data_IF_234178694599
#
_entry.id   IF_234178694599
#
_cell.length_a   1.000
_cell.length_b   1.000
_cell.length_c   1.000
_cell.angle_alpha   90.00
_cell.angle_beta   90.00
_cell.angle_gamma   90.00
#
_symmetry.space_group_name_H-M   'P 1'
#
loop_
_entity.id
_entity.type
_entity.pdbx_description
1 polymer ?
#
# COMPACT_ATOMS: atom_id res chain seq x y z
N UNK A 1 -8.95 -24.37 9.36
CA UNK A 1 -9.02 -24.57 7.80
C UNK A 1 -8.30 -23.28 7.04
N UNK A 2 -7.79 -22.88 6.63
CA UNK A 2 -7.36 -21.61 5.65
C UNK A 2 -7.74 -21.85 4.01
N UNK A 3 -8.51 -21.42 3.56
CA UNK A 3 -9.44 -21.69 2.05
C UNK A 3 -9.17 -20.42 1.69
N UNK A 4 -8.19 -20.33 -0.13
CA UNK A 4 -8.49 -19.62 -0.95
C UNK A 4 -10.04 -19.25 -0.86
N UNK A 5 -10.23 -17.78 -1.23
CA UNK A 5 -11.58 -17.20 -1.67
C UNK A 5 -11.07 -16.31 -2.82
N UNK A 6 -11.82 -17.01 -4.32
CA UNK A 6 -12.23 -16.50 -5.39
C UNK A 6 -12.94 -15.29 -5.40
N UNK A 7 -12.92 -13.60 -5.30
CA UNK A 7 -13.37 -12.39 -5.43
C UNK A 7 -14.72 -12.65 -4.84
N UNK A 8 -15.23 -12.76 -3.74
CA UNK A 8 -15.60 -12.27 -2.93
C UNK A 8 -15.99 -10.25 -2.58
N UNK A 9 -16.54 -9.34 -1.84
CA UNK A 9 -16.81 -8.79 -2.13
C UNK A 9 -15.92 -8.37 -0.94
N UNK A 10 -14.64 -8.76 -0.49
CA UNK A 10 -13.92 -8.79 0.52
C UNK A 10 -13.53 -7.48 1.18
N UNK A 11 -12.93 -6.61 -0.35
CA UNK A 11 -12.70 -4.90 -0.34
C UNK A 11 -13.96 -4.39 0.95
N UNK A 12 -15.16 -4.54 0.36
CA UNK A 12 -16.27 -3.86 1.32
C UNK A 12 -16.18 -4.35 2.48
N UNK A 13 -16.49 -5.80 2.93
CA UNK A 13 -16.27 -6.46 4.37
C UNK A 13 -15.65 -5.96 4.98
N UNK A 14 -14.05 -6.16 4.30
CA UNK A 14 -12.66 -5.47 5.28
C UNK A 14 -12.76 -4.23 5.76
N UNK A 15 -13.51 -4.03 4.20
CA UNK A 15 -13.50 -2.24 4.63
C UNK A 15 -14.69 -1.71 5.77
N UNK A 16 -15.50 -2.55 5.66
CA UNK A 16 -16.56 -2.68 7.24
C UNK A 16 -16.10 -3.08 8.26
N UNK A 17 -15.48 -3.70 8.29
CA UNK A 17 -14.54 -4.13 9.39
C UNK A 17 -14.11 -3.21 10.22
N UNK A 18 -12.70 -2.94 8.92
CA UNK A 18 -11.84 -2.24 9.57
C UNK A 18 -12.60 -0.59 10.00
N UNK A 19 -13.51 -0.11 9.33
CA UNK A 19 -14.15 1.15 9.99
C UNK A 19 -14.92 1.01 11.18
N UNK A 20 -15.43 -0.29 11.46
CA UNK A 20 -16.15 -1.15 12.74
C UNK A 20 -15.22 -0.65 13.96
N UNK A 21 -13.74 -1.15 13.20
CA UNK A 21 -12.58 -1.68 14.47
C UNK A 21 -12.36 -0.07 14.85
N UNK A 22 -12.44 0.86 13.84
CA UNK A 22 -11.71 2.55 13.73
C UNK A 22 -12.44 2.99 14.66
N UNK A 23 -14.16 2.55 14.64
CA UNK A 23 -15.02 3.14 15.47
C UNK A 23 -14.87 2.49 16.74
N UNK A 24 -14.68 1.97 17.08
CA UNK A 24 -14.77 0.64 18.66
C UNK A 24 -13.52 0.20 18.83
N UNK A 25 -12.43 0.63 19.05
CA UNK A 25 -11.16 0.20 19.82
C UNK A 25 -11.06 -0.92 19.27
N UNK A 26 -10.57 -1.98 18.75
CA UNK A 26 -10.51 -2.91 18.65
C UNK A 26 -11.12 -4.55 18.95
N UNK A 27 -12.70 -3.98 18.81
CA UNK A 27 -13.42 -5.23 20.15
C UNK A 27 -13.35 -6.01 19.04
N UNK A 28 -13.61 -5.93 18.11
CA UNK A 28 -13.97 -6.80 16.36
C UNK A 28 -12.78 -8.24 15.87
N UNK A 29 -11.58 -7.14 15.52
CA UNK A 29 -10.36 -7.67 14.72
C UNK A 29 -8.81 -6.75 15.31
N UNK A 30 -7.89 -7.53 15.48
CA UNK A 30 -6.81 -7.45 16.04
C UNK A 30 -6.49 -7.12 13.93
N UNK A 31 -5.74 -5.87 13.90
CA UNK A 31 -5.38 -5.70 12.38
C UNK A 31 -3.87 -5.22 12.31
N UNK A 32 -2.79 -6.23 11.71
CA UNK A 32 -1.65 -6.24 11.70
C UNK A 32 -0.77 -5.53 10.95
N UNK A 33 -1.70 -5.85 9.31
CA UNK A 33 -1.27 -5.23 8.01
C UNK A 33 -2.20 -4.61 7.76
N UNK A 34 -1.95 -3.13 6.93
CA UNK A 34 -3.46 -2.30 6.66
C UNK A 34 -2.50 -1.40 5.78
N UNK A 35 -2.66 -1.60 4.11
CA UNK A 35 -2.87 -0.58 3.73
C UNK A 35 -3.75 0.24 3.94
N UNK A 36 -3.51 1.79 3.84
CA UNK A 36 -4.34 2.71 4.34
C UNK A 36 -5.10 2.93 2.80
N UNK A 37 -6.55 2.47 2.99
CA UNK A 37 -7.19 2.32 1.62
C UNK A 37 -6.83 4.34 0.97
N UNK A 38 -6.68 3.68 -0.08
CA UNK A 38 -6.83 4.79 -1.17
C UNK A 38 -7.68 5.15 -1.14
N UNK A 39 -8.38 6.55 -0.01
CA UNK A 39 -9.61 6.91 0.22
C UNK A 39 -9.69 7.70 -1.14
N UNK A 40 -11.04 6.83 -1.83
CA UNK A 40 -12.21 7.13 -2.92
C UNK A 40 -11.25 6.78 -3.87
N UNK A 41 -11.00 5.28 -4.22
CA UNK A 41 -11.42 5.02 -5.20
C UNK A 41 -12.69 4.42 -5.40
N UNK A 42 -13.88 5.64 -5.93
CA UNK A 42 -14.80 5.41 -6.15
C UNK A 42 -15.20 4.09 -6.48
N UNK A 43 -16.06 2.95 -6.22
CA UNK A 43 -16.51 1.93 -6.65
C UNK A 43 -17.29 1.54 -7.33
N UNK A 44 -16.24 1.35 -8.84
CA UNK A 44 -16.49 0.71 -10.33
C UNK A 44 -17.74 0.36 -9.75
N UNK A 45 -19.37 1.15 -10.45
CA UNK A 45 -20.47 0.03 -11.03
C UNK A 45 -20.24 -1.40 -10.92
N UNK A 46 -20.70 -2.42 -10.72
CA UNK A 46 -20.90 -3.55 -10.49
C UNK A 46 -20.43 -4.45 -11.84
N UNK A 47 -21.48 -3.56 -12.83
CA UNK A 47 -20.98 -4.25 -14.78
C UNK A 47 -20.08 -4.20 -14.88
N UNK A 48 -18.99 -3.15 -14.85
CA UNK A 48 -17.43 -3.01 -14.84
C UNK A 48 -16.90 -3.44 -14.72
N UNK A 49 -16.98 -4.02 -12.90
CA UNK A 49 -16.24 -4.56 -12.32
C UNK A 49 -15.70 -6.64 -13.15
N UNK A 50 -16.40 -6.94 -13.75
CA UNK A 50 -16.21 -8.00 -14.38
C UNK A 50 -15.35 -7.88 -15.85
N UNK A 51 -15.52 -7.15 -16.62
CA UNK A 51 -14.62 -6.80 -17.83
C UNK A 51 -13.51 -6.10 -18.17
N UNK A 52 -12.89 -5.45 -16.60
CA UNK A 52 -11.94 -5.05 -16.61
C UNK A 52 -10.86 -5.61 -15.26
N UNK A 53 -9.74 -6.06 -15.52
CA UNK A 53 -9.09 -6.70 -14.44
C UNK A 53 -8.50 -5.56 -13.32
N UNK A 54 -9.38 -5.37 -12.49
CA UNK A 54 -9.59 -4.46 -11.38
C UNK A 54 -8.84 -5.00 -10.57
N UNK A 55 -7.32 -4.56 -9.81
CA UNK A 55 -6.48 -4.84 -8.91
C UNK A 55 -5.12 -6.06 -9.92
N UNK A 56 -4.69 -5.70 -9.96
CA UNK A 56 -3.07 -6.63 -9.69
C UNK A 56 -3.55 -7.58 -8.92
N UNK A 57 -3.68 -9.04 -9.84
CA UNK A 57 -4.17 -10.20 -9.02
C UNK A 57 -4.14 -9.74 -7.55
N UNK A 58 -5.40 -10.03 -6.69
CA UNK A 58 -5.40 -9.45 -5.24
C UNK A 58 -5.95 -10.64 -5.07
N UNK A 59 -4.83 -11.58 -3.96
CA UNK A 59 -5.41 -13.14 -3.49
C UNK A 59 -6.31 -12.87 -1.69
N UNK A 60 -6.91 -13.18 -1.98
CA UNK A 60 -7.51 -13.22 -0.31
C UNK A 60 -8.01 -14.84 -0.01
N UNK A 61 -7.14 -14.54 1.29
CA UNK A 61 -7.59 -15.95 2.28
C UNK A 61 -8.33 -15.94 3.50
N UNK A 62 -9.09 -17.15 3.70
CA UNK A 62 -9.71 -16.72 5.16
C UNK A 62 -9.75 -17.70 6.20
N UNK A 63 -9.22 -17.33 7.41
CA UNK A 63 -8.82 -18.55 8.09
C UNK A 63 -9.95 -18.79 9.24
N UNK A 64 -11.01 -20.08 8.87
CA UNK A 64 -11.98 -20.38 9.55
C UNK A 64 -12.02 -21.89 10.00
N UNK A 65 -13.05 -21.83 11.25
CA UNK A 65 -13.20 -23.17 12.32
C UNK A 65 -14.98 -23.12 12.03
N UNK A 66 -15.39 -24.26 12.30
CA UNK A 66 -16.76 -24.38 11.94
C UNK A 66 -17.83 -23.41 11.27
N UNK A 67 -17.95 -23.11 10.41
CA UNK A 67 -18.30 -21.54 9.85
C UNK A 67 -18.17 -20.38 10.70
N UNK A 68 -17.22 -20.27 11.53
CA UNK A 68 -16.12 -18.85 12.04
C UNK A 68 -15.46 -18.41 11.60
N UNK A 69 -15.52 -17.33 11.05
CA UNK A 69 -14.14 -16.33 10.46
C UNK A 69 -13.29 -16.33 11.48
N UNK A 70 -11.93 -16.79 11.76
CA UNK A 70 -11.03 -16.55 12.87
C UNK A 70 -10.03 -15.61 12.20
N UNK A 71 -9.65 -15.50 10.93
CA UNK A 71 -9.08 -14.68 10.72
C UNK A 71 -8.51 -14.07 9.04
N UNK A 72 -8.24 -13.59 8.32
CA UNK A 72 -8.00 -13.35 6.98
C UNK A 72 -6.68 -12.53 6.51
N UNK A 73 -6.42 -13.10 5.68
CA UNK A 73 -5.10 -12.11 5.21
C UNK A 73 -5.34 -12.12 3.43
N UNK A 74 -4.75 -10.68 3.06
CA UNK A 74 -4.85 -10.53 1.45
C UNK A 74 -3.30 -9.71 0.95
N UNK A 75 -3.33 -10.46 0.01
CA UNK A 75 -1.85 -9.97 -0.86
C UNK A 75 -2.07 -9.06 -2.48
N UNK A 76 -1.78 -8.03 -2.86
CA UNK A 76 -1.56 -8.22 -3.66
C UNK A 76 -0.23 -8.36 -4.53
N UNK A 77 -0.33 -8.46 -5.93
CA UNK A 77 0.66 -9.12 -7.02
C UNK A 77 1.46 -7.58 -7.42
N UNK A 78 2.69 -7.46 -7.32
CA UNK A 78 2.93 -6.56 -8.18
C UNK A 78 3.11 -6.64 -9.09
N UNK A 79 3.23 -5.73 -10.13
CA UNK A 79 3.24 -5.77 -11.85
C UNK A 79 4.24 -6.21 -12.71
N UNK A 80 5.35 -6.87 -11.66
CA UNK A 80 6.35 -7.97 -12.48
C UNK A 80 6.12 -9.23 -11.99
N UNK A 81 4.98 -9.67 -11.59
CA UNK A 81 4.46 -11.00 -10.90
C UNK A 81 5.50 -11.75 -9.97
N UNK A 82 6.70 -11.17 -9.34
CA UNK A 82 7.87 -11.47 -8.66
C UNK A 82 7.86 -10.97 -7.25
N UNK A 83 6.60 -10.48 -6.93
CA UNK A 83 6.55 -9.76 -5.41
C UNK A 83 5.02 -9.71 -5.22
N UNK A 84 5.10 -10.04 -3.92
CA UNK A 84 3.86 -9.79 -3.06
C UNK A 84 3.91 -8.51 -2.03
N UNK A 85 2.29 -7.66 -1.77
CA UNK A 85 2.52 -6.69 -1.17
C UNK A 85 1.07 -7.56 0.14
N UNK A 86 1.49 -7.42 1.10
CA UNK A 86 0.44 -7.94 1.91
C UNK A 86 -0.25 -6.44 2.53
N UNK A 87 -1.95 -6.41 1.86
CA UNK A 87 -2.68 -5.39 1.64
C UNK A 87 -3.35 -5.34 3.65
N UNK A 88 -3.63 -6.69 3.65
CA UNK A 88 -4.12 -7.08 4.75
C UNK A 88 -4.07 -8.00 5.54
N UNK A 89 -3.81 -8.20 7.20
CA UNK A 89 -3.33 -9.03 7.88
C UNK A 89 -3.91 -9.15 8.71
N UNK A 90 -5.11 -9.60 9.72
CA UNK A 90 -6.08 -9.77 10.85
C UNK A 90 -6.52 -11.23 11.39
N UNK A 91 -6.30 -11.10 12.76
CA UNK A 91 -7.46 -12.00 13.06
C UNK A 91 -8.34 -11.62 13.94
N UNK A 92 -9.68 -12.20 14.15
CA UNK A 92 -10.74 -11.87 15.08
C UNK A 92 -10.64 -11.87 16.42
N UNK A 93 -11.42 -11.21 16.90
CA UNK A 93 -10.99 -11.19 18.51
C UNK A 93 -12.36 -12.40 19.11
N UNK A 94 -11.40 -13.33 19.17
CA UNK A 94 -12.48 -14.48 20.04
C UNK A 94 -11.56 -14.94 21.31
N UNK A 95 -12.56 -15.05 22.15
CA UNK A 95 -11.77 -15.66 23.22
C UNK A 95 -11.03 -17.42 24.10
N UNK A 96 -11.72 -17.90 23.16
CA UNK A 96 -11.01 -18.98 23.16
C UNK A 96 -9.79 -19.93 22.32
N UNK A 97 -9.42 -18.67 20.85
CA UNK A 97 -8.43 -19.33 20.03
C UNK A 97 -7.20 -17.59 20.31
N UNK A 98 -5.89 -18.14 20.10
CA UNK A 98 -4.88 -16.92 20.33
C UNK A 98 -4.59 -16.04 18.82
N UNK A 99 -5.02 -14.98 19.22
CA UNK A 99 -4.88 -14.56 17.50
C UNK A 99 -4.13 -14.18 16.54
N UNK A 100 -2.53 -14.55 17.78
CA UNK A 100 -1.52 -14.85 17.43
C UNK A 100 -1.16 -16.22 16.22
N UNK A 101 -1.62 -17.51 17.05
CA UNK A 101 -1.63 -18.36 16.21
C UNK A 101 -1.89 -18.17 15.15
N UNK A 102 -3.30 -17.56 14.99
CA UNK A 102 -4.27 -17.82 13.83
C UNK A 102 -3.61 -16.57 12.60
N UNK A 103 -2.63 -15.35 12.91
CA UNK A 103 -2.13 -14.65 12.35
C UNK A 103 -0.61 -15.17 11.96
N UNK A 104 -0.15 -16.04 12.57
CA UNK A 104 1.31 -17.19 12.38
C UNK A 104 0.69 -18.27 11.55
N UNK A 105 -0.50 -18.93 11.71
CA UNK A 105 -0.85 -19.92 10.13
C UNK A 105 -1.04 -19.09 9.03
N UNK A 106 -2.07 -17.86 9.16
CA UNK A 106 -2.21 -17.38 8.09
C UNK A 106 -0.94 -16.39 7.32
N UNK A 107 0.22 -16.11 7.68
CA UNK A 107 1.29 -15.68 7.25
C UNK A 107 2.37 -17.04 6.77
N UNK A 108 2.60 -17.79 7.88
CA UNK A 108 2.68 -19.33 6.69
C UNK A 108 2.41 -19.99 5.96
N UNK A 109 1.20 -19.19 5.60
CA UNK A 109 0.43 -20.38 4.54
C UNK A 109 0.11 -19.16 3.22
N UNK A 110 0.79 -17.99 3.51
CA UNK A 110 0.96 -16.80 2.73
C UNK A 110 2.47 -17.50 2.05
N UNK A 111 3.20 -17.39 2.66
CA UNK A 111 4.48 -17.93 2.19
C UNK A 111 5.13 -18.92 1.38
N UNK A 112 4.00 -19.78 2.02
CA UNK A 112 4.15 -20.94 1.05
C UNK A 112 3.29 -20.90 -0.15
N UNK A 113 2.52 -20.44 0.05
CA UNK A 113 1.64 -20.18 -1.51
C UNK A 113 2.50 -19.15 -2.36
N UNK A 114 2.94 -18.51 -1.65
CA UNK A 114 4.05 -17.17 -2.65
C UNK A 114 5.04 -18.02 -3.34
N UNK A 115 5.57 -18.69 -2.55
CA UNK A 115 6.87 -19.91 -3.05
C UNK A 115 6.49 -20.70 -4.18
N UNK A 116 5.30 -21.29 -4.23
CA UNK A 116 4.35 -22.07 -5.30
C UNK A 116 3.77 -21.32 -6.34
N UNK A 117 3.82 -19.94 -6.38
CA UNK A 117 4.04 -19.08 -7.31
C UNK A 117 4.91 -18.84 -7.81
N UNK A 118 6.11 -18.57 -7.19
CA UNK A 118 7.75 -18.01 -7.70
C UNK A 118 7.60 -16.86 -7.35
N UNK A 119 7.21 -16.39 -6.59
CA UNK A 119 7.36 -14.86 -5.90
C UNK A 119 8.32 -15.05 -4.73
N UNK A 120 9.44 -14.04 -5.14
CA UNK A 120 10.70 -14.05 -4.89
C UNK A 120 10.96 -12.95 -3.66
N UNK A 121 9.81 -11.91 -3.50
CA UNK A 121 9.68 -11.01 -2.44
C UNK A 121 8.16 -10.90 -1.72
N UNK A 122 8.27 -10.45 -0.54
CA UNK A 122 7.28 -10.15 0.37
C UNK A 122 7.34 -9.17 1.00
N UNK A 123 6.27 -7.96 0.57
CA UNK A 123 6.08 -7.19 1.67
C UNK A 123 5.39 -6.79 2.33
N UNK A 124 5.57 -5.97 3.82
CA UNK A 124 4.29 -5.66 4.52
C UNK A 124 4.81 -4.51 5.10
N UNK A 125 3.35 -3.78 5.37
CA UNK A 125 3.79 -2.48 5.86
C UNK A 125 2.96 -2.86 7.56
N UNK A 126 3.71 -2.80 8.25
CA UNK A 126 3.56 -2.86 9.93
C UNK A 126 3.79 -1.78 10.91
N UNK A 127 2.93 -1.06 11.51
CA UNK A 127 3.06 0.09 12.73
C UNK A 127 4.09 -0.11 13.77
N UNK A 128 4.74 0.85 13.52
CA UNK A 128 6.32 0.51 14.21
C UNK A 128 5.81 0.33 16.05
N UNK A 129 6.47 -0.23 17.02
CA UNK A 129 6.39 -0.61 18.09
C UNK A 129 4.86 -1.36 18.48
N UNK A 130 4.85 -2.23 17.27
CA UNK A 130 3.22 -3.11 18.05
C UNK A 130 4.29 -4.79 17.99
N UNK A 131 3.60 -5.38 19.30
CA UNK A 131 4.11 -6.91 19.60
C UNK A 131 4.71 -7.74 18.54
N UNK A 132 3.30 -7.49 17.50
CA UNK A 132 3.14 -8.41 16.26
C UNK A 132 4.55 -8.38 15.04
N UNK A 133 5.15 -7.21 15.18
CA UNK A 133 6.53 -7.43 14.96
C UNK A 133 7.61 -8.40 15.13
N UNK A 134 7.43 -8.92 16.30
CA UNK A 134 7.91 -10.05 16.30
C UNK A 134 7.39 -11.63 15.75
N UNK A 135 6.53 -11.67 15.23
CA UNK A 135 5.95 -12.37 13.89
C UNK A 135 6.21 -12.27 12.88
N UNK A 136 6.30 -11.31 12.70
CA UNK A 136 7.36 -10.66 10.89
C UNK A 136 8.92 -11.24 11.07
N UNK A 137 9.40 -11.24 12.28
CA UNK A 137 11.00 -11.88 12.49
C UNK A 137 10.58 -12.89 12.72
N UNK A 138 9.52 -13.51 13.30
CA UNK A 138 10.16 -15.38 13.08
C UNK A 138 9.45 -16.05 11.94
N UNK A 139 8.54 -15.44 11.04
CA UNK A 139 8.26 -15.60 9.65
C UNK A 139 10.08 -14.89 8.29
N UNK A 140 11.11 -14.52 9.43
CA UNK A 140 11.92 -14.16 8.42
C UNK A 140 12.22 -13.08 7.75
N UNK A 141 11.02 -11.90 8.00
CA UNK A 141 11.30 -10.88 7.64
C UNK A 141 12.33 -9.73 8.22
N UNK A 142 12.50 -8.72 7.52
CA UNK A 142 13.38 -7.89 8.05
C UNK A 142 13.03 -6.80 7.61
N UNK A 143 13.02 -5.68 8.85
CA UNK A 143 12.51 -4.21 8.54
C UNK A 143 13.81 -3.73 7.72
N UNK A 144 13.54 -2.97 6.48
CA UNK A 144 14.32 -2.30 5.63
C UNK A 144 14.16 -0.86 5.41
N UNK A 145 13.00 -0.64 6.04
CA UNK A 145 12.16 0.91 5.56
C UNK A 145 11.48 1.36 6.78
N UNK A 146 11.54 2.64 6.97
CA UNK A 146 10.46 3.46 8.29
C UNK A 146 9.66 4.43 7.09
N UNK A 147 8.56 4.35 7.38
CA UNK A 147 7.68 5.27 6.74
C UNK A 147 6.60 6.19 7.51
N UNK A 148 6.88 7.47 7.76
CA UNK A 148 6.35 8.72 8.28
C UNK A 148 5.24 9.57 7.44
N UNK A 149 4.09 9.41 8.54
CA UNK A 149 2.87 10.17 7.82
C UNK A 149 3.20 11.35 8.99
N UNK A 150 2.95 12.51 7.84
CA UNK A 150 2.38 13.84 8.57
C UNK A 150 1.73 14.07 8.37
N UNK A 151 0.73 14.75 9.23
CA UNK A 151 -0.29 15.55 9.18
C UNK A 151 -0.20 16.82 9.47
N UNK A 152 -0.67 17.81 7.91
CA UNK A 152 -0.97 19.19 8.11
C UNK A 152 -2.44 19.64 8.74
N UNK A 153 -1.98 20.57 9.98
CA UNK A 153 -3.03 21.05 10.83
C UNK A 153 -2.83 22.51 10.28
N UNK A 154 -4.18 22.81 9.35
CA UNK A 154 -4.03 24.27 8.72
C UNK A 154 -4.31 25.25 9.56
N UNK A 155 -4.70 25.35 10.84
CA UNK A 155 -4.93 25.83 12.03
C UNK A 155 -3.31 26.16 12.71
N UNK A 156 -2.72 25.74 12.66
CA UNK A 156 -0.56 25.65 13.07
C UNK A 156 -0.52 26.28 11.82
N UNK A 157 -0.42 26.05 10.79
CA UNK A 157 0.40 26.12 9.67
C UNK A 157 0.12 27.68 9.12
N UNK A 158 -1.15 28.07 8.98
CA UNK A 158 -1.34 29.90 8.39
C UNK A 158 -0.59 30.43 9.82
N UNK A 159 -0.14 30.08 10.98
CA UNK A 159 0.89 31.12 11.62
C UNK A 159 2.55 31.31 11.02
N UNK A 160 2.66 30.32 10.33
CA UNK A 160 3.93 30.05 9.32
C UNK A 160 4.24 30.56 7.98
N UNK A 161 2.87 30.91 7.26
CA UNK A 161 2.61 31.40 6.11
C UNK A 161 3.03 32.99 6.20
N UNK A 162 4.07 33.96 6.53
CA UNK A 162 4.23 34.94 6.61
C UNK A 162 3.14 36.01 5.61
N UNK A 163 2.59 37.23 6.13
CA UNK A 163 1.84 37.66 5.34
C UNK A 163 3.43 38.91 4.39
N UNK A 164 3.95 38.35 3.96
CA UNK A 164 5.09 39.52 3.61
C UNK A 164 4.75 39.35 1.29
N UNK A 165 3.97 40.36 1.41
CA UNK A 165 3.98 41.45 0.15
C UNK A 165 4.57 41.86 -0.14
N UNK A 166 6.34 41.01 -0.27
CA UNK A 166 7.39 41.31 -1.09
C UNK A 166 8.04 39.58 -1.04
N UNK A 167 7.38 38.80 -1.45
CA UNK A 167 8.27 37.36 -1.57
C UNK A 167 8.67 37.46 -3.43
N UNK A 168 9.61 38.03 -3.62
CA UNK A 168 10.18 37.46 -5.21
C UNK A 168 9.62 36.08 -5.08
N UNK A 169 8.79 35.59 -5.43
CA UNK A 169 8.56 33.99 -5.29
C UNK A 169 9.92 33.38 -5.71
N UNK A 170 11.02 32.36 -5.32
CA UNK A 170 11.74 31.88 -5.86
C UNK A 170 11.22 31.26 -6.87
N UNK A 171 12.30 31.46 -8.41
CA UNK A 171 11.94 30.82 -9.85
C UNK A 171 11.80 29.34 -9.51
N UNK A 172 10.92 29.20 -8.72
CA UNK A 172 10.56 27.72 -8.58
C UNK A 172 10.25 26.64 -10.19
N UNK A 173 11.15 25.71 -10.00
CA UNK A 173 11.07 25.35 -11.98
C UNK A 173 9.51 25.02 -11.86
N UNK A 174 9.00 25.32 -13.19
CA UNK A 174 7.46 25.31 -13.24
C UNK A 174 7.32 23.72 -13.13
N UNK A 175 6.23 23.28 -12.14
CA UNK A 175 5.70 22.24 -11.58
C UNK A 175 4.54 22.02 -13.05
N UNK A 176 5.14 20.76 -13.42
CA UNK A 176 4.08 20.25 -14.71
C UNK A 176 3.72 19.30 -14.19
N UNK A 177 2.70 18.66 -15.15
CA UNK A 177 2.15 17.51 -14.82
C UNK A 177 2.84 16.74 -15.69
N UNK A 178 2.96 15.28 -14.79
CA UNK A 178 3.69 13.99 -15.35
C UNK A 178 2.64 13.47 -16.60
N UNK A 179 3.78 12.64 -17.32
CA UNK A 179 3.79 11.84 -18.60
C UNK A 179 4.68 10.98 -18.65
N UNK A 180 4.08 9.78 -19.30
CA UNK A 180 4.84 8.68 -19.51
C UNK A 180 6.22 8.57 -20.16
N UNK A 181 6.51 9.65 -20.45
CA UNK A 181 7.88 10.09 -21.35
C UNK A 181 8.81 10.39 -20.47
N UNK A 182 8.56 10.65 -19.34
CA UNK A 182 9.37 10.75 -18.26
C UNK A 182 9.47 9.53 -16.91
N UNK A 183 9.03 8.49 -17.83
CA UNK A 183 8.96 7.17 -16.61
C UNK A 183 10.61 6.77 -16.22
N UNK A 184 11.62 7.46 -17.43
CA UNK A 184 12.86 6.65 -17.09
C UNK A 184 13.42 7.77 -16.26
N UNK A 185 13.15 8.60 -16.44
CA UNK A 185 13.96 10.36 -15.40
C UNK A 185 13.45 9.75 -13.99
N UNK A 186 12.07 9.59 -14.03
CA UNK A 186 11.46 9.18 -12.66
C UNK A 186 11.80 8.32 -12.09
N UNK A 187 12.71 7.13 -12.63
CA UNK A 187 13.32 5.91 -11.84
C UNK A 187 14.92 6.73 -12.02
N UNK A 188 15.65 7.39 -12.26
CA UNK A 188 16.48 7.77 -12.56
C UNK A 188 16.02 8.71 -10.84
N UNK A 189 15.82 9.52 -10.69
CA UNK A 189 15.33 10.58 -9.50
C UNK A 189 14.93 9.80 -7.99
N UNK A 190 14.29 8.35 -8.30
CA UNK A 190 14.18 7.18 -7.01
C UNK A 190 15.31 6.74 -6.76
N UNK A 191 16.67 6.34 -8.06
CA UNK A 191 18.17 6.01 -7.66
C UNK A 191 18.97 6.79 -7.15
N UNK A 192 18.89 8.02 -7.31
CA UNK A 192 19.21 9.33 -6.42
C UNK A 192 19.57 9.12 -5.65
N UNK A 193 18.16 9.70 -4.71
CA UNK A 193 16.87 10.01 -2.98
C UNK A 193 17.21 8.69 -2.72
N UNK A 194 17.16 7.63 -2.98
CA UNK A 194 16.59 6.13 -2.17
C UNK A 194 17.77 5.64 -1.74
N UNK A 195 18.30 5.20 -0.47
CA UNK A 195 19.19 4.35 0.29
C UNK A 195 19.51 3.41 -0.68
N UNK A 196 20.87 2.69 -0.92
CA UNK A 196 21.23 1.69 -1.47
C UNK A 196 20.02 0.55 -0.61
N UNK A 197 20.35 0.26 0.40
CA UNK A 197 19.71 -0.76 0.90
C UNK A 197 18.18 -1.01 0.82
N UNK A 198 17.36 0.15 0.26
CA UNK A 198 16.09 0.31 0.23
C UNK A 198 16.13 -0.32 -1.09
N UNK A 199 16.86 0.25 -2.16
CA UNK A 199 17.17 0.20 -3.70
C UNK A 199 17.05 -1.86 -3.80
N UNK A 200 18.38 -2.48 -3.03
CA UNK A 200 18.68 -3.58 -2.56
C UNK A 200 17.28 -3.85 -2.29
N UNK A 201 16.53 -3.81 -1.00
CA UNK A 201 15.57 -4.74 -0.96
C UNK A 201 14.05 -4.89 -1.76
N UNK A 202 13.90 -3.52 -2.40
CA UNK A 202 12.76 -3.23 -3.54
C UNK A 202 13.20 -3.85 -4.89
N UNK A 203 14.22 -3.72 -5.27
CA UNK A 203 14.36 -4.44 -6.31
C UNK A 203 14.02 -4.02 -7.73
N UNK A 204 13.78 -3.05 -7.88
CA UNK A 204 12.94 -2.20 -8.56
C UNK A 204 14.31 -1.42 -9.40
N UNK A 205 14.20 -2.79 -10.98
CA UNK A 205 14.95 -2.26 -11.81
C UNK A 205 14.74 -1.78 -13.30
N UNK A 206 13.10 -1.99 -13.17
CA UNK A 206 12.54 -1.43 -14.28
C UNK A 206 11.72 -0.16 -14.31
N UNK A 207 11.89 0.73 -15.23
CA UNK A 207 11.56 1.76 -14.82
C UNK A 207 10.17 1.73 -15.14
N UNK A 208 9.39 1.06 -16.19
CA UNK A 208 8.07 1.04 -16.09
C UNK A 208 7.55 0.48 -15.14
N UNK A 209 7.89 -1.13 -14.42
CA UNK A 209 7.91 -1.37 -13.04
C UNK A 209 7.83 -0.72 -12.07
N UNK A 210 8.20 0.52 -12.00
CA UNK A 210 8.60 1.72 -10.93
C UNK A 210 7.40 2.61 -11.44
N UNK A 211 6.98 3.08 -12.34
CA UNK A 211 5.94 3.92 -12.87
C UNK A 211 4.52 3.01 -12.81
N UNK A 212 4.34 2.37 -12.97
CA UNK A 212 3.24 1.32 -12.89
C UNK A 212 2.57 0.77 -11.50
N UNK A 213 4.07 0.72 -10.88
CA UNK A 213 3.73 0.70 -9.22
C UNK A 213 3.12 1.97 -8.46
N UNK A 214 4.05 3.04 -8.53
CA UNK A 214 3.79 4.47 -7.72
C UNK A 214 2.51 5.67 -8.97
N UNK A 215 2.74 5.59 -10.24
CA UNK A 215 2.00 6.28 -10.60
C UNK A 215 0.44 5.49 -10.71
N UNK A 216 0.38 4.43 -11.26
CA UNK A 216 -0.60 3.57 -11.52
C UNK A 216 -0.60 3.55 -12.91
N UNK A 217 -1.44 2.49 -13.27
CA UNK A 217 -1.77 2.59 -15.06
C UNK A 217 -2.41 3.51 -14.88
N UNK A 218 -2.05 4.68 -16.30
CA UNK A 218 -2.81 5.79 -16.44
C UNK A 218 -4.12 5.49 -17.14
N UNK A 219 -4.94 4.99 -16.58
CA UNK A 219 -6.45 4.94 -16.73
C UNK A 219 -6.76 6.48 -17.10
N UNK A 220 -7.68 7.06 -18.24
CA UNK A 220 -8.48 8.00 -18.97
C UNK A 220 -9.46 8.25 -17.53
N UNK A 221 -10.21 7.29 -16.97
CA UNK A 221 -10.95 7.16 -15.71
C UNK A 221 -10.44 7.74 -14.41
N UNK A 222 -9.18 7.15 -14.12
CA UNK A 222 -8.58 7.65 -12.51
C UNK A 222 -8.67 9.01 -11.78
N UNK A 223 -9.43 9.50 -11.73
CA UNK A 223 -10.31 11.03 -11.43
C UNK A 223 -9.68 11.57 -9.76
N UNK A 224 -8.70 10.60 -9.08
CA UNK A 224 -8.67 10.93 -7.87
C UNK A 224 -7.09 11.00 -7.41
N UNK A 225 -5.69 10.98 -9.14
CA UNK A 225 -4.62 11.01 -8.64
C UNK A 225 -3.80 11.95 -9.61
N UNK A 226 -3.99 12.96 -8.72
CA UNK A 226 -2.61 13.75 -9.94
C UNK A 226 -0.99 13.86 -9.26
N UNK A 227 -0.53 14.15 -10.93
CA UNK A 227 1.11 13.50 -10.77
C UNK A 227 1.90 14.40 -11.21
N UNK A 228 2.71 14.98 -10.14
CA UNK A 228 3.35 16.19 -10.93
C UNK A 228 5.39 15.85 -10.92
N UNK A 229 5.30 16.84 -11.89
CA UNK A 229 7.06 16.59 -11.73
C UNK A 229 7.68 17.92 -12.32
N UNK A 230 8.27 18.15 -11.35
CA UNK A 230 9.92 19.42 -11.52
C UNK A 230 11.06 19.21 -11.58
N UNK A 231 11.52 19.99 -12.98
CA UNK A 231 12.76 19.70 -13.38
C UNK A 231 13.95 20.89 -12.82
N UNK A 232 14.91 20.21 -12.95
CA UNK A 232 16.02 21.01 -12.16
C UNK A 232 16.87 20.82 -13.54
N UNK A 233 17.11 22.34 -14.34
CA UNK A 233 17.49 22.19 -15.32
C UNK A 233 17.31 21.23 -16.71
N UNK A 234 18.24 20.16 -17.53
CA UNK A 234 17.69 18.91 -17.74
C UNK A 234 17.42 18.15 -17.47
N UNK A 235 17.19 17.43 -16.01
CA UNK A 235 16.95 16.33 -15.33
C UNK A 235 15.88 16.65 -14.45
N UNK A 236 14.83 15.37 -14.23
CA UNK A 236 13.62 15.57 -13.00
C UNK A 236 14.45 16.37 -11.62
N UNK A 237 13.88 17.13 -10.87
CA UNK A 237 14.45 17.12 -9.83
C UNK A 237 13.65 16.50 -8.94
N UNK A 238 12.15 16.80 -8.97
CA UNK A 238 11.01 16.02 -8.05
C UNK A 238 10.02 15.63 -8.77
N UNK A 239 9.60 14.58 -7.86
CA UNK A 239 8.08 13.84 -8.39
C UNK A 239 7.23 14.41 -6.97
N UNK A 240 5.91 14.81 -7.55
CA UNK A 240 4.97 14.63 -6.56
C UNK A 240 3.42 14.02 -6.95
N UNK A 241 2.88 13.30 -5.74
CA UNK A 241 1.98 12.76 -5.72
C UNK A 241 0.59 13.39 -5.31
N UNK A 242 -0.29 14.07 -5.75
CA UNK A 242 -1.29 14.27 -4.99
C UNK A 242 -3.05 13.10 -5.33
N UNK A 243 -3.05 12.50 -3.80
CA UNK A 243 -4.32 12.12 -3.62
C UNK A 243 -5.64 13.02 -3.29
N UNK A 244 -6.26 12.82 -3.72
CA UNK A 244 -7.46 13.81 -3.36
C UNK A 244 -8.20 12.61 -2.82
N UNK A 245 -8.69 12.32 -1.84
CA UNK A 245 -9.68 11.90 -0.95
C UNK A 245 -10.91 12.33 -1.37
#
# INVERSE_FOLDING_TARGET
>A
MIRPVLYVDLPGIIYSIDRRARNKQHEFANFVCWLEPEENRLPLPPMLRNIFPLNPASRTWICEDHWRILGFAQVQERPSHTMWEISYLASMVQRNVSGDDVLAALLEYMIEMAANHGILRIFARVEDEIPEQELFQRAGFQRYARELTYVYDPSVGSQFMAPDGNSSSPNLPSLRRWNRHHVWGLHQLYRSVTPQRVQMAEMLENSEEFAKLHVGSLHPFSRGNENYVCDVGVRLGGWLRLCRG
#
